data_IF_805945079241
#
_entry.id   IF_805945079241
#
_cell.length_a   1.000
_cell.length_b   1.000
_cell.length_c   1.000
_cell.angle_alpha   90.00
_cell.angle_beta   90.00
_cell.angle_gamma   90.00
#
_symmetry.space_group_name_H-M   'P 1'
#
loop_
_entity.id
_entity.type
_entity.pdbx_description
1 polymer ?
#
# COMPACT_ATOMS: atom_id res chain seq x y z
N UNK A 1 16.65 3.52 20.80
CA UNK A 1 16.86 4.74 20.20
C UNK A 1 17.73 4.40 18.58
N UNK A 2 17.06 3.89 17.82
CA UNK A 2 17.38 3.66 16.34
C UNK A 2 16.55 3.75 15.42
N UNK A 3 15.81 4.81 15.31
CA UNK A 3 14.67 4.88 14.06
C UNK A 3 14.65 6.26 13.83
N UNK A 4 16.17 7.37 13.33
CA UNK A 4 15.48 8.50 13.03
C UNK A 4 16.61 8.57 11.28
N UNK A 5 17.07 7.54 10.90
CA UNK A 5 17.52 7.31 9.51
C UNK A 5 16.97 7.21 8.21
N UNK A 6 16.13 6.37 7.59
CA UNK A 6 15.10 6.29 7.08
C UNK A 6 14.42 7.32 6.48
N UNK A 7 14.41 8.68 6.90
CA UNK A 7 13.30 9.96 6.16
C UNK A 7 14.23 10.55 5.37
N UNK A 8 15.42 10.49 5.23
CA UNK A 8 16.28 11.81 4.52
C UNK A 8 16.47 10.86 3.18
N UNK A 9 16.36 9.88 2.67
CA UNK A 9 16.72 9.42 1.65
C UNK A 9 15.50 9.82 0.19
N UNK A 10 14.49 10.00 0.04
CA UNK A 10 13.58 10.03 -0.91
C UNK A 10 13.96 11.86 -1.36
N UNK A 11 14.21 12.65 -0.98
CA UNK A 11 14.37 14.05 -1.40
C UNK A 11 15.74 14.21 -2.75
N UNK A 12 16.86 13.30 -3.35
CA UNK A 12 17.56 13.80 -3.63
C UNK A 12 17.28 12.95 -5.66
N UNK A 13 16.24 12.59 -5.53
CA UNK A 13 16.19 12.12 -6.68
C UNK A 13 15.41 12.93 -7.94
N UNK A 14 15.23 13.90 -7.64
CA UNK A 14 14.53 15.19 -8.14
C UNK A 14 15.48 15.92 -9.03
N UNK A 15 16.16 15.35 -9.86
CA UNK A 15 17.46 16.34 -10.83
C UNK A 15 17.80 15.25 -12.15
N UNK A 16 16.86 14.67 -12.19
CA UNK A 16 17.38 14.21 -13.75
C UNK A 16 16.54 14.86 -14.90
N UNK A 17 16.99 16.02 -15.07
CA UNK A 17 17.14 16.13 -16.95
C UNK A 17 18.03 15.28 -17.45
N UNK A 18 17.17 14.41 -18.41
CA UNK A 18 18.28 13.78 -18.88
C UNK A 18 17.40 14.03 -20.81
N UNK A 19 17.93 14.29 -21.90
CA UNK A 19 17.84 14.50 -23.25
C UNK A 19 17.23 13.37 -23.57
N UNK A 20 15.97 13.88 -24.29
CA UNK A 20 15.47 12.51 -25.29
C UNK A 20 16.00 12.54 -26.51
N UNK A 21 16.25 10.76 -26.95
CA UNK A 21 16.68 10.46 -27.47
C UNK A 21 15.48 9.41 -28.18
N UNK A 22 14.87 10.13 -29.05
CA UNK A 22 13.95 9.26 -29.78
C UNK A 22 13.99 8.28 -30.52
N UNK A 23 13.37 6.97 -29.98
CA UNK A 23 13.62 5.56 -30.42
C UNK A 23 12.37 4.57 -29.51
N UNK A 24 11.79 3.83 -29.94
CA UNK A 24 11.12 2.78 -29.85
C UNK A 24 9.88 2.53 -28.27
N UNK A 25 10.07 3.52 -27.66
CA UNK A 25 9.12 3.84 -26.39
C UNK A 25 8.98 5.42 -26.36
N UNK A 26 7.89 5.93 -26.83
CA UNK A 26 8.19 7.08 -26.14
C UNK A 26 7.74 7.48 -24.42
N UNK A 27 9.11 7.55 -24.03
CA UNK A 27 9.05 7.87 -22.36
C UNK A 27 9.00 8.92 -22.14
N UNK A 28 7.68 9.40 -21.78
CA UNK A 28 7.11 10.43 -20.93
C UNK A 28 7.13 10.37 -19.66
N UNK A 29 8.09 10.69 -18.95
CA UNK A 29 8.59 10.73 -17.69
C UNK A 29 7.80 11.54 -16.98
N UNK A 30 6.96 11.67 -16.30
CA UNK A 30 5.78 12.57 -15.54
C UNK A 30 5.65 11.87 -14.20
N UNK A 31 6.57 12.70 -13.12
CA UNK A 31 7.11 12.52 -11.52
C UNK A 31 5.51 12.58 -11.52
N UNK A 32 5.19 11.78 -10.33
CA UNK A 32 3.31 12.12 -9.37
C UNK A 32 3.68 11.96 -8.07
N UNK A 33 3.33 12.40 -7.17
CA UNK A 33 2.71 11.99 -5.78
C UNK A 33 1.49 11.74 -5.36
N UNK A 34 0.98 10.84 -4.24
CA UNK A 34 -0.51 10.70 -3.84
C UNK A 34 -0.79 10.52 -2.76
N UNK A 35 -1.81 10.61 -2.10
CA UNK A 35 -2.03 10.30 -0.70
C UNK A 35 -3.59 9.61 -0.69
N UNK A 36 -3.57 8.55 -0.02
CA UNK A 36 -4.80 7.96 0.12
C UNK A 36 -5.21 7.57 1.41
N UNK A 37 -6.44 7.29 1.79
CA UNK A 37 -7.25 6.99 2.82
C UNK A 37 -8.22 6.08 2.66
N UNK A 38 -8.65 4.75 3.24
CA UNK A 38 -9.33 3.70 3.51
C UNK A 38 -9.80 3.32 4.46
N UNK A 39 -10.16 2.16 4.16
CA UNK A 39 -10.57 1.03 5.51
C UNK A 39 -9.64 -0.34 4.72
N UNK A 40 -9.26 -0.75 5.57
CA UNK A 40 -8.22 -1.98 6.05
C UNK A 40 -9.41 -3.38 6.08
N UNK A 41 -9.79 -4.66 5.89
CA UNK A 41 -10.15 -5.14 6.04
C UNK A 41 -8.91 -6.74 6.13
N UNK A 42 -9.17 -7.40 7.30
CA UNK A 42 -8.58 -8.68 7.34
C UNK A 42 -9.10 -9.63 7.52
N UNK A 43 -8.66 -11.16 6.57
CA UNK A 43 -8.80 -12.02 6.79
C UNK A 43 -8.94 -13.25 7.82
N UNK A 44 -9.14 -12.93 8.77
CA UNK A 44 -8.71 -13.97 10.30
C UNK A 44 -9.78 -14.78 10.87
N UNK A 45 -9.36 -15.82 11.30
CA UNK A 45 -10.28 -16.69 11.80
C UNK A 45 -10.55 -16.51 12.97
N UNK A 46 -11.57 -16.10 13.73
CA UNK A 46 -12.07 -15.62 15.06
C UNK A 46 -12.51 -17.34 15.55
N UNK A 47 -11.98 -17.42 16.78
CA UNK A 47 -12.19 -18.28 17.24
C UNK A 47 -13.88 -18.11 18.07
N UNK A 48 -14.94 -19.29 18.07
CA UNK A 48 -16.13 -18.95 18.51
C UNK A 48 -16.33 -18.23 20.35
N UNK A 49 -15.05 -18.40 20.78
CA UNK A 49 -15.42 -17.43 22.44
C UNK A 49 -14.55 -16.11 22.07
N UNK A 50 -14.50 -15.79 20.65
CA UNK A 50 -13.92 -14.40 20.89
C UNK A 50 -14.11 -13.54 19.87
N UNK A 51 -14.48 -12.33 20.25
CA UNK A 51 -14.89 -10.96 19.29
C UNK A 51 -13.52 -10.44 18.71
N UNK A 52 -13.59 -10.56 17.05
CA UNK A 52 -12.52 -9.47 16.05
C UNK A 52 -13.59 -8.43 15.98
N UNK A 53 -12.21 -7.61 15.80
CA UNK A 53 -12.63 -6.41 15.15
C UNK A 53 -11.75 -6.44 13.93
N UNK A 54 -11.64 -7.04 12.88
CA UNK A 54 -11.51 -7.16 11.44
C UNK A 54 -10.79 -6.41 10.44
N UNK A 55 -11.27 -4.83 10.78
CA UNK A 55 -11.52 -3.97 10.18
C UNK A 55 -10.89 -2.63 10.65
N UNK A 56 -9.93 -1.70 9.80
CA UNK A 56 -9.50 -0.51 10.57
C UNK A 56 -9.27 0.59 9.23
N UNK A 57 -8.94 1.78 9.69
CA UNK A 57 -8.66 2.78 9.05
C UNK A 57 -7.47 2.68 8.72
N UNK A 58 -6.88 2.75 7.44
CA UNK A 58 -5.73 2.88 5.96
C UNK A 58 -5.41 3.84 5.93
N UNK A 59 -4.07 4.22 5.64
CA UNK A 59 -3.76 5.26 4.41
C UNK A 59 -2.33 5.05 4.32
N UNK A 60 -2.34 5.62 2.95
CA UNK A 60 -0.91 5.45 1.81
C UNK A 60 -0.21 6.48 1.60
N UNK A 61 0.90 7.25 1.36
CA UNK A 61 1.54 7.76 1.01
C UNK A 61 2.53 7.34 -0.25
N UNK A 62 2.36 8.04 -1.45
CA UNK A 62 3.10 7.37 -2.44
C UNK A 62 3.44 8.54 -3.51
N UNK A 63 4.81 7.52 -4.05
CA UNK A 63 5.55 8.53 -5.62
C UNK A 63 5.86 7.67 -6.29
N UNK A 64 5.59 8.25 -7.80
CA UNK A 64 5.75 7.32 -8.96
C UNK A 64 6.66 8.38 -10.18
N UNK A 65 6.25 7.60 -11.24
CA UNK A 65 6.57 7.89 -12.45
C UNK A 65 5.82 7.01 -13.83
N UNK A 66 4.93 7.79 -14.06
CA UNK A 66 4.42 7.77 -15.23
C UNK A 66 5.22 7.36 -16.60
N UNK A 67 5.34 6.03 -16.77
CA UNK A 67 6.28 5.85 -17.78
C UNK A 67 5.82 5.74 -19.01
N UNK A 68 4.58 5.98 -19.68
CA UNK A 68 3.21 6.17 -20.47
C UNK A 68 2.36 6.23 -19.96
N UNK A 69 1.27 6.54 -21.15
CA UNK A 69 -0.14 6.95 -20.66
C UNK A 69 -0.84 5.45 -19.98
N UNK A 70 -0.05 4.47 -20.24
CA UNK A 70 -0.59 3.11 -20.02
C UNK A 70 0.44 2.25 -18.87
N UNK A 71 1.23 3.13 -18.52
CA UNK A 71 1.53 1.94 -17.24
C UNK A 71 2.89 3.31 -16.50
N UNK A 72 2.83 3.10 -15.13
CA UNK A 72 3.52 4.03 -14.07
C UNK A 72 4.02 3.16 -12.97
N UNK A 73 5.27 3.18 -12.87
CA UNK A 73 5.85 2.95 -11.21
C UNK A 73 5.51 3.41 -9.97
N UNK A 74 5.28 2.97 -8.98
CA UNK A 74 5.03 3.57 -8.04
C UNK A 74 5.65 2.98 -6.74
N UNK A 75 6.24 3.82 -5.48
CA UNK A 75 6.93 3.18 -4.43
C UNK A 75 5.76 4.50 -3.73
N UNK A 76 5.86 3.77 -2.22
CA UNK A 76 5.20 4.20 -0.86
C UNK A 76 5.30 3.60 0.09
N UNK A 77 4.68 4.25 1.06
CA UNK A 77 4.34 3.84 2.44
C UNK A 77 3.08 3.43 2.80
N UNK A 78 2.62 2.58 3.60
CA UNK A 78 1.13 1.85 4.01
C UNK A 78 1.25 1.69 5.06
N UNK A 79 0.48 2.20 5.62
CA UNK A 79 -0.22 1.50 6.81
C UNK A 79 -1.70 1.26 6.92
N UNK A 80 -1.91 -0.10 6.98
CA UNK A 80 -3.19 -0.44 7.41
C UNK A 80 -4.05 -0.95 8.13
N UNK A 81 -3.15 -0.16 8.99
CA UNK A 81 -4.41 -0.18 10.83
C UNK A 81 -3.90 -1.30 11.74
N UNK A 82 -4.91 -1.77 12.21
CA UNK A 82 -4.35 -2.65 13.88
C UNK A 82 -6.02 -3.39 13.40
N UNK A 83 -5.71 -5.03 13.69
CA UNK A 83 -6.67 -5.27 13.79
C UNK A 83 -6.92 -5.94 15.26
N UNK A 84 -7.83 -5.99 15.99
CA UNK A 84 -8.20 -6.13 17.58
C UNK A 84 -8.78 -7.79 17.37
N UNK A 85 -8.25 -8.55 18.67
CA UNK A 85 -8.66 -9.56 18.82
C UNK A 85 -9.22 -9.41 20.56
N UNK A 86 -10.65 -9.33 21.22
CA UNK A 86 -10.93 -8.99 22.38
C UNK A 86 -12.02 -10.52 22.56
N UNK A 87 -10.97 -10.95 23.70
CA UNK A 87 -11.42 -12.29 24.88
C UNK A 87 -10.53 -13.06 25.23
N UNK A 88 -10.20 -14.62 25.51
CA UNK A 88 -8.93 -15.00 25.76
C UNK A 88 -9.03 -16.33 24.60
N UNK A 89 -7.77 -16.01 23.97
CA UNK A 89 -6.64 -14.63 23.85
C UNK A 89 -7.66 -13.59 23.70
N UNK A 90 -5.99 -12.43 23.84
CA UNK A 90 -6.63 -11.10 23.17
C UNK A 90 -5.24 -10.62 22.64
N UNK A 91 -5.01 -9.70 22.04
CA UNK A 91 -4.47 -9.13 21.14
C UNK A 91 -4.26 -8.36 19.96
N UNK A 92 -3.47 -7.74 19.52
CA UNK A 92 -3.80 -6.90 18.19
C UNK A 92 -2.66 -7.13 17.25
N UNK A 93 -3.09 -6.84 15.93
CA UNK A 93 -2.24 -7.43 14.84
C UNK A 93 -2.25 -5.81 13.98
N UNK A 94 -1.03 -5.34 13.90
CA UNK A 94 -0.88 -4.57 13.27
C UNK A 94 -0.02 -4.13 11.82
N UNK A 95 0.02 -3.74 10.75
CA UNK A 95 0.39 -3.94 9.56
C UNK A 95 1.04 -2.88 8.88
N UNK A 96 2.23 -2.28 8.34
CA UNK A 96 2.59 -1.05 8.01
C UNK A 96 3.73 -1.15 6.94
N UNK A 97 3.91 -0.46 5.73
CA UNK A 97 5.76 -0.97 5.34
C UNK A 97 5.68 -0.30 4.33
N UNK A 98 6.77 -0.92 3.24
CA UNK A 98 7.02 0.35 1.81
C UNK A 98 6.14 -0.58 1.12
N UNK A 99 5.83 -0.18 -0.14
CA UNK A 99 4.91 -0.63 -1.54
C UNK A 99 5.64 -0.09 -2.70
N UNK A 100 6.14 -1.28 -3.88
CA UNK A 100 6.33 -1.58 -4.78
C UNK A 100 5.69 -1.55 -6.16
N UNK A 101 5.01 -0.65 -6.67
CA UNK A 101 4.24 -1.40 -7.25
C UNK A 101 3.78 -0.95 -8.98
N UNK A 102 3.53 -1.91 -9.74
CA UNK A 102 3.39 -1.64 -11.47
C UNK A 102 1.78 -0.79 -11.14
N UNK A 103 1.42 0.32 -12.17
CA UNK A 103 0.09 0.16 -12.22
C UNK A 103 -0.01 0.38 -13.54
N UNK A 104 -0.78 -0.11 -14.13
CA UNK A 104 -1.59 0.16 -15.35
C UNK A 104 -2.90 1.12 -15.64
N UNK A 105 -2.95 1.68 -16.63
CA UNK A 105 -3.98 2.78 -16.53
C UNK A 105 -4.44 2.08 -18.05
N UNK A 106 -6.03 2.26 -17.60
CA UNK A 106 -6.56 2.19 -19.75
C UNK A 106 -7.54 3.35 -19.52
N UNK A 107 -7.57 4.51 -20.43
CA UNK A 107 -8.17 5.19 -20.54
C UNK A 107 -9.66 5.53 -21.27
N UNK A 108 -10.96 5.59 -20.79
CA UNK A 108 -12.09 5.27 -21.03
C UNK A 108 -12.60 6.21 -21.72
N UNK A 109 -11.96 7.80 -21.84
CA UNK A 109 -12.02 8.98 -22.01
C UNK A 109 -11.21 9.86 -21.58
N UNK A 110 -10.95 11.07 -21.68
CA UNK A 110 -9.94 11.79 -21.68
C UNK A 110 -9.93 11.73 -19.93
N UNK A 111 -10.90 12.41 -19.46
CA UNK A 111 -11.26 11.88 -17.90
C UNK A 111 -11.29 11.31 -16.79
N UNK A 112 -11.72 9.82 -17.58
CA UNK A 112 -11.96 8.70 -17.09
C UNK A 112 -11.04 7.37 -17.45
N UNK A 113 -9.94 7.00 -16.37
CA UNK A 113 -9.56 6.12 -16.46
C UNK A 113 -10.25 4.61 -15.37
N UNK A 114 -9.61 3.43 -16.09
CA UNK A 114 -9.49 2.41 -15.40
C UNK A 114 -8.10 1.92 -14.58
N UNK A 115 -7.95 1.23 -13.51
CA UNK A 115 -6.69 1.07 -13.39
C UNK A 115 -6.53 -0.10 -12.52
N UNK A 116 -5.38 -1.20 -12.65
CA UNK A 116 -4.99 -2.58 -12.16
C UNK A 116 -3.48 -2.19 -12.01
N UNK A 117 -3.45 -2.68 -10.88
CA UNK A 117 -2.00 -2.76 -10.07
C UNK A 117 -1.41 -3.89 -9.58
N UNK A 118 -0.02 -4.10 -9.22
CA UNK A 118 0.39 -5.00 -8.58
C UNK A 118 1.79 -5.33 -8.66
N UNK A 119 1.92 -5.66 -7.26
CA UNK A 119 3.11 -5.41 -6.96
C UNK A 119 3.97 -5.79 -5.54
N UNK A 120 5.12 -6.13 -5.01
CA UNK A 120 5.87 -6.09 -4.32
C UNK A 120 5.80 -5.51 -2.93
N UNK A 121 5.46 -5.94 -1.97
CA UNK A 121 5.63 -4.98 -0.49
C UNK A 121 6.24 -5.86 0.24
N UNK A 122 6.83 -4.82 0.91
CA UNK A 122 7.85 -5.15 2.29
C UNK A 122 6.93 -4.29 3.58
N UNK A 123 6.37 -5.67 4.16
CA UNK A 123 5.12 -4.97 5.15
C UNK A 123 5.68 -5.32 6.71
N UNK A 124 5.68 -4.91 7.47
CA UNK A 124 5.57 -5.27 8.93
C UNK A 124 4.60 -5.71 9.60
N UNK A 125 4.55 -6.80 9.98
CA UNK A 125 3.61 -7.24 10.71
C UNK A 125 3.69 -7.40 12.56
N UNK A 126 3.10 -6.53 13.20
CA UNK A 126 3.17 -6.60 14.88
C UNK A 126 2.20 -7.26 15.01
N UNK A 127 2.53 -8.29 16.07
CA UNK A 127 1.92 -8.88 16.81
C UNK A 127 2.06 -8.47 18.17
N UNK A 128 0.94 -8.32 18.85
CA UNK A 128 1.18 -7.89 20.27
C UNK A 128 -0.35 -8.68 21.42
N UNK A 129 -0.01 -9.74 22.61
CA UNK A 129 -1.04 -10.41 22.52
C UNK A 129 -0.82 -11.01 24.13
N UNK A 130 -2.01 -10.81 25.14
CA UNK A 130 -1.74 -11.95 26.13
C UNK A 130 -2.23 -13.28 26.12
N UNK A 131 -1.76 -14.00 26.09
CA UNK A 131 -2.16 -15.65 26.17
C UNK A 131 -1.67 -15.97 27.64
N UNK A 132 -3.11 -16.45 29.20
CA UNK A 132 -3.47 -16.84 29.76
C UNK A 132 -2.42 -15.90 31.28
N UNK A 133 -2.62 -14.47 30.48
CA UNK A 133 -2.44 -13.96 31.63
C UNK A 133 -0.46 -13.23 31.14
N UNK A 134 -0.15 -14.01 29.78
CA UNK A 134 1.47 -13.74 30.30
C UNK A 134 1.37 -12.90 28.83
N UNK A 135 2.02 -11.45 29.14
CA UNK A 135 2.04 -11.09 27.64
C UNK A 135 3.16 -11.59 26.94
N UNK A 136 2.92 -11.77 25.36
CA UNK A 136 3.56 -12.13 24.49
C UNK A 136 3.79 -11.11 23.07
N UNK A 137 4.78 -10.38 23.55
CA UNK A 137 5.02 -9.41 22.47
C UNK A 137 6.15 -9.77 21.52
N UNK A 138 6.05 -10.20 20.07
CA UNK A 138 6.02 -10.61 18.98
C UNK A 138 6.95 -9.88 18.24
N UNK A 139 8.02 -8.91 17.95
CA UNK A 139 9.25 -8.25 17.80
C UNK A 139 8.56 -8.08 15.87
N UNK A 140 8.09 -7.67 15.22
CA UNK A 140 7.56 -7.91 14.12
C UNK A 140 8.40 -7.98 13.01
N UNK A 141 8.37 -8.70 12.40
CA UNK A 141 9.10 -9.52 11.09
C UNK A 141 8.63 -8.91 9.67
N UNK A 142 9.78 -8.35 8.94
CA UNK A 142 9.43 -7.62 7.41
C UNK A 142 9.54 -8.42 6.49
N UNK A 143 8.34 -9.30 6.00
CA UNK A 143 8.09 -10.18 5.14
C UNK A 143 7.47 -9.57 3.60
N UNK A 144 8.13 -10.13 2.62
CA UNK A 144 7.48 -10.15 1.12
C UNK A 144 6.13 -10.08 0.80
N UNK A 145 5.31 -9.33 0.59
CA UNK A 145 3.58 -9.71 0.33
C UNK A 145 3.71 -9.13 -0.60
N UNK A 146 2.74 -10.13 -2.21
CA UNK A 146 1.86 -9.50 -3.15
C UNK A 146 1.20 -8.61 -3.15
N UNK A 147 0.85 -8.15 -4.08
CA UNK A 147 -0.58 -7.29 -4.06
C UNK A 147 -0.63 -7.16 -5.30
N UNK A 148 -2.12 -7.31 -5.56
CA UNK A 148 -3.40 -7.18 -6.67
C UNK A 148 -3.96 -5.84 -6.29
N UNK A 149 -4.69 -5.12 -7.66
CA UNK A 149 -5.89 -4.22 -7.22
C UNK A 149 -6.74 -3.86 -8.38
N UNK A 150 -7.60 -3.36 -8.01
CA UNK A 150 -8.75 -2.51 -9.50
C UNK A 150 -8.76 -1.41 -8.99
N UNK A 151 -9.10 -0.17 -10.06
CA UNK A 151 -9.57 0.71 -9.47
C UNK A 151 -10.06 1.75 -10.70
N UNK A 152 -10.48 3.39 -10.57
CA UNK A 152 -10.88 3.76 -11.48
C UNK A 152 -10.04 5.47 -11.03
N UNK A 153 -9.82 6.20 -11.85
CA UNK A 153 -9.25 7.53 -11.80
C UNK A 153 -9.95 8.66 -12.48
N UNK A 154 -10.48 9.22 -11.99
CA UNK A 154 -11.12 10.70 -12.64
C UNK A 154 -9.89 11.76 -12.70
N UNK A 155 -9.94 12.50 -13.65
CA UNK A 155 -8.82 13.71 -13.60
C UNK A 155 -9.83 14.93 -13.48
N UNK A 156 -9.39 15.44 -12.54
CA UNK A 156 -10.10 16.88 -12.44
C UNK A 156 -9.26 17.94 -13.22
N UNK A 157 -8.23 17.76 -13.14
CA UNK A 157 -7.18 18.69 -14.24
C UNK A 157 -6.06 17.65 -14.98
N UNK A 158 -5.08 18.18 -15.91
CA UNK A 158 -3.98 17.68 -16.05
C UNK A 158 -2.91 17.11 -15.23
N UNK A 159 -3.23 18.27 -14.21
CA UNK A 159 -2.35 17.88 -12.60
C UNK A 159 -3.10 16.83 -11.68
N UNK A 160 -4.31 16.66 -11.42
CA UNK A 160 -5.05 16.66 -10.56
C UNK A 160 -5.68 15.56 -11.17
N UNK A 161 -5.76 14.31 -10.22
CA UNK A 161 -6.81 12.98 -10.50
C UNK A 161 -7.63 12.61 -8.95
N UNK A 162 -8.56 11.89 -8.97
CA UNK A 162 -8.95 11.01 -7.98
C UNK A 162 -9.19 10.22 -8.72
N UNK A 163 -8.78 8.96 -7.38
CA UNK A 163 -8.77 7.79 -7.56
C UNK A 163 -9.45 6.98 -6.42
N UNK A 164 -10.20 5.68 -6.74
CA UNK A 164 -10.80 4.74 -5.52
C UNK A 164 -10.62 3.37 -6.45
N UNK A 165 -9.96 2.88 -5.43
CA UNK A 165 -9.36 1.27 -5.59
C UNK A 165 -9.68 0.54 -4.60
N UNK A 166 -9.16 -0.97 -5.09
CA UNK A 166 -9.59 -2.10 -4.16
C UNK A 166 -8.72 -2.56 -4.24
N UNK A 167 -7.51 -3.05 -3.19
CA UNK A 167 -5.95 -3.64 -3.16
C UNK A 167 -6.07 -5.06 -2.37
N UNK A 168 -6.12 -6.01 -2.66
CA UNK A 168 -5.68 -6.93 -2.35
C UNK A 168 -4.44 -7.07 -1.63
N UNK A 169 -3.73 -7.73 -0.47
CA UNK A 169 -2.67 -7.70 0.15
C UNK A 169 -2.68 -9.30 0.29
N UNK A 170 -1.54 -10.43 -0.06
CA UNK A 170 -1.85 -11.52 -0.19
C UNK A 170 -0.50 -12.25 0.90
N UNK A 171 -0.56 -13.15 1.92
CA UNK A 171 0.09 -13.42 3.01
C UNK A 171 0.98 -12.56 3.48
N UNK A 172 0.64 -11.90 3.92
CA UNK A 172 1.47 -10.95 4.84
C UNK A 172 1.33 -11.30 6.00
N UNK A 173 3.01 -11.68 6.60
CA UNK A 173 3.74 -11.98 7.49
C UNK A 173 3.97 -13.46 7.46
N UNK A 174 4.57 -13.98 8.30
CA UNK A 174 5.47 -15.27 8.02
C UNK A 174 5.01 -16.36 8.69
N UNK A 175 4.81 -17.67 7.59
CA UNK A 175 4.06 -19.16 7.99
C UNK A 175 4.47 -19.18 9.07
N UNK A 176 6.10 -18.97 9.11
CA UNK A 176 6.59 -20.12 10.56
C UNK A 176 6.81 -19.52 11.71
N UNK A 177 6.50 -17.87 11.78
CA UNK A 177 6.62 -16.86 12.85
C UNK A 177 5.39 -16.28 13.31
N UNK A 178 4.82 -15.80 12.28
CA UNK A 178 3.56 -14.83 12.94
C UNK A 178 2.39 -14.94 12.15
N UNK A 179 2.49 -16.18 10.90
CA UNK A 179 1.08 -16.57 10.33
C UNK A 179 1.33 -15.94 8.99
N UNK A 180 0.65 -15.84 8.15
CA UNK A 180 0.09 -15.49 6.97
C UNK A 180 -1.66 -14.83 6.88
N UNK A 181 -1.78 -13.63 6.59
CA UNK A 181 -3.45 -12.85 6.70
C UNK A 181 -3.46 -12.17 5.24
N UNK A 182 -4.05 -12.63 4.73
CA UNK A 182 -4.94 -11.95 3.66
C UNK A 182 -5.56 -10.60 4.01
N UNK A 183 -5.30 -9.27 3.80
CA UNK A 183 -5.67 -7.90 3.75
C UNK A 183 -6.22 -7.23 2.78
N UNK A 184 -7.41 -6.82 3.09
CA UNK A 184 -8.34 -6.44 1.66
C UNK A 184 -8.06 -4.66 1.95
N UNK A 185 -8.22 -3.72 1.13
CA UNK A 185 -8.01 -2.11 1.23
C UNK A 185 -8.66 -1.82 0.26
N UNK A 186 -9.84 -0.87 0.90
CA UNK A 186 -10.31 -0.30 -0.10
C UNK A 186 -10.26 1.42 -0.17
N UNK A 187 -10.05 2.18 -0.71
CA UNK A 187 -8.92 3.77 -0.68
C UNK A 187 -9.71 4.71 -1.73
N UNK A 188 -9.92 5.79 -1.45
CA UNK A 188 -9.82 7.23 -1.87
C UNK A 188 -7.95 7.97 -1.65
N UNK A 189 -7.74 8.01 -3.34
CA UNK A 189 -6.92 9.11 -3.14
C UNK A 189 -6.85 10.06 -4.15
N UNK A 190 -5.94 11.24 -3.85
CA UNK A 190 -5.82 12.54 -4.13
C UNK A 190 -4.23 12.03 -5.04
N UNK A 191 -4.32 12.26 -6.26
CA UNK A 191 -3.07 12.13 -7.28
C UNK A 191 -2.58 13.55 -7.85
N UNK A 192 -1.07 14.46 -7.64
CA UNK A 192 -0.75 15.29 -8.62
C UNK A 192 0.25 14.52 -9.01
N UNK A 193 0.34 14.75 -10.23
CA UNK A 193 1.06 14.98 -11.79
C UNK A 193 1.73 16.17 -11.96
N UNK A 194 3.33 15.86 -12.09
CA UNK A 194 3.92 17.26 -12.31
C UNK A 194 3.94 17.46 -13.43
N UNK A 195 3.80 18.39 -14.79
CA UNK A 195 3.55 18.41 -15.53
C UNK A 195 3.61 19.54 -16.58
#
# INVERSE_FOLDING_TARGET
MKTIYLAAAMASALSLSTPATAGFFDLTLAPFIGASAGQASYDLSCPATSTCDDSDTAWKIYGGLEVNEYIAMEVGYADLGEAKFSGTPSGTAEVNGMTVQLVGSFAINPSFSLIGRGGMNFLNLEKNGTIAGTPHNNEGDTDVAWSLGLGAQYNLSKSVGLRAEWERYFKVGDEDTTGEIDVDLISASVVYTFR
#
